data_IF_032098017020
#
_entry.id   IF_032098017020
#
_cell.length_a   1.000
_cell.length_b   1.000
_cell.length_c   1.000
_cell.angle_alpha   90.00
_cell.angle_beta   90.00
_cell.angle_gamma   90.00
#
_symmetry.space_group_name_H-M   'P 1'
#
loop_
_entity.id
_entity.type
_entity.pdbx_description
1 polymer ?
#
# COMPACT_ATOMS: atom_id res chain seq x y z
N UNK A 1 -13.62 0.33 -4.83
CA UNK A 1 -13.40 -0.55 -4.49
C UNK A 1 -11.57 -0.98 -4.18
N UNK A 2 -10.87 -0.77 -5.25
CA UNK A 2 -9.57 -0.78 -5.23
C UNK A 2 -8.98 1.01 -5.33
N UNK A 3 -7.41 1.01 -4.82
CA UNK A 3 -6.94 2.24 -5.08
C UNK A 3 -4.91 1.44 -5.19
N UNK A 4 -4.30 2.73 -6.08
CA UNK A 4 -3.36 2.82 -6.09
C UNK A 4 -2.39 3.50 -5.93
N UNK A 5 -1.75 3.40 -4.90
CA UNK A 5 -0.95 4.19 -3.82
C UNK A 5 0.76 4.34 -4.41
N UNK A 6 0.97 5.34 -5.11
CA UNK A 6 2.46 5.69 -5.41
C UNK A 6 3.29 6.02 -3.77
N UNK A 7 3.87 4.40 -3.87
CA UNK A 7 4.95 4.64 -2.43
C UNK A 7 6.36 5.05 -2.56
N UNK A 8 6.71 5.24 -3.98
CA UNK A 8 8.39 5.78 -4.26
C UNK A 8 8.44 7.83 -4.28
N UNK A 9 7.04 8.09 -4.72
CA UNK A 9 7.19 9.73 -4.96
C UNK A 9 8.38 10.49 -5.20
N UNK A 10 8.78 9.59 -6.31
CA UNK A 10 9.92 10.24 -6.94
C UNK A 10 11.17 10.31 -6.30
N UNK A 11 11.48 9.16 -5.42
CA UNK A 11 12.57 8.88 -4.82
C UNK A 11 12.60 9.63 -3.36
N UNK A 12 11.46 10.00 -3.34
CA UNK A 12 11.07 10.55 -1.66
C UNK A 12 10.55 9.13 -0.64
N UNK A 13 10.35 8.63 -1.63
CA UNK A 13 9.79 7.27 -0.39
C UNK A 13 10.41 5.92 -1.08
N UNK A 14 9.66 5.05 -0.56
CA UNK A 14 10.47 3.30 -0.43
C UNK A 14 9.67 2.69 -1.67
N UNK A 15 10.41 1.58 -2.37
CA UNK A 15 9.99 0.86 -3.55
C UNK A 15 8.99 -0.06 -2.93
N UNK A 16 7.95 -0.20 -3.95
CA UNK A 16 6.57 -1.19 -3.71
C UNK A 16 7.03 -2.71 -3.21
N UNK A 17 8.28 -2.99 -3.34
CA UNK A 17 8.53 -4.31 -2.87
C UNK A 17 9.18 -3.95 -1.52
N UNK A 18 9.73 -2.49 -1.22
CA UNK A 18 9.96 -2.47 0.53
C UNK A 18 8.63 -2.28 1.16
N UNK A 19 7.54 -1.30 0.22
CA UNK A 19 6.22 -1.15 1.10
C UNK A 19 5.37 -2.32 1.77
N UNK A 20 5.37 -3.28 0.28
CA UNK A 20 5.15 -4.33 0.69
C UNK A 20 5.05 -5.35 1.69
N UNK A 21 6.78 -5.36 1.55
CA UNK A 21 7.33 -6.21 3.19
C UNK A 21 7.53 -5.72 4.22
N UNK A 22 7.12 -4.25 4.20
CA UNK A 22 7.23 -3.66 5.79
C UNK A 22 5.31 -3.91 6.00
N UNK A 23 4.80 -3.53 5.44
CA UNK A 23 3.24 -3.95 5.35
C UNK A 23 2.92 -5.38 6.04
N UNK A 24 3.40 -6.40 5.11
CA UNK A 24 3.60 -8.00 5.55
C UNK A 24 4.13 -8.41 7.38
N UNK A 25 5.17 -7.66 7.50
CA UNK A 25 5.51 -7.87 8.46
C UNK A 25 4.36 -7.06 9.65
N UNK A 26 3.63 -6.34 9.69
CA UNK A 26 2.86 -5.59 10.41
C UNK A 26 1.28 -6.57 10.43
N UNK A 27 1.31 -7.42 9.45
CA UNK A 27 -0.12 -8.29 9.18
C UNK A 27 -0.72 -7.43 8.10
N UNK A 28 -0.28 -6.41 7.21
CA UNK A 28 -1.35 -5.98 6.17
C UNK A 28 -0.46 -6.43 4.79
N UNK A 29 -1.41 -7.26 4.30
CA UNK A 29 -1.16 -7.97 3.14
C UNK A 29 -1.49 -6.45 2.17
N UNK A 30 -0.73 -6.71 1.51
CA UNK A 30 -1.11 -5.91 -0.21
C UNK A 30 -0.33 -6.68 -1.20
N UNK A 31 -0.66 -5.60 -2.73
CA UNK A 31 0.10 -6.46 -3.95
C UNK A 31 0.80 -5.63 -4.37
N UNK A 32 2.51 -5.32 -4.38
CA UNK A 32 2.95 -4.35 -5.44
C UNK A 32 2.76 -4.52 -6.74
N UNK A 33 3.08 -3.17 -7.65
CA UNK A 33 2.15 -2.50 -8.77
C UNK A 33 2.52 -1.47 -8.94
N UNK A 34 2.98 -1.76 -10.71
CA UNK A 34 3.46 -0.21 -11.20
C UNK A 34 2.51 0.53 -11.51
N UNK A 35 3.07 1.91 -11.19
CA UNK A 35 2.24 3.30 -11.76
C UNK A 35 2.21 3.70 -12.71
N UNK A 36 1.32 4.39 -13.11
CA UNK A 36 1.60 5.30 -14.69
C UNK A 36 2.78 6.15 -14.61
N UNK A 37 3.81 6.01 -15.59
CA UNK A 37 5.01 6.65 -15.71
C UNK A 37 5.69 5.88 -14.99
N UNK A 38 5.38 4.82 -15.19
CA UNK A 38 6.55 3.86 -14.25
C UNK A 38 8.20 3.70 -14.66
N UNK A 39 9.01 3.87 -13.80
CA UNK A 39 10.28 4.43 -14.11
C UNK A 39 11.44 3.21 -13.19
N UNK A 40 10.80 2.08 -12.36
CA UNK A 40 11.54 1.35 -11.54
C UNK A 40 11.27 -0.21 -12.64
N UNK A 41 11.71 -1.20 -11.65
CA UNK A 41 11.61 -2.26 -12.13
C UNK A 41 11.01 -2.73 -11.74
N UNK A 42 10.25 -4.04 -12.09
CA UNK A 42 8.88 -4.73 -12.06
C UNK A 42 8.78 -5.91 -11.58
N UNK A 43 10.24 -6.08 -10.33
CA UNK A 43 10.52 -6.79 -9.32
C UNK A 43 9.96 -5.98 -7.93
N UNK A 44 10.38 -4.34 -8.36
CA UNK A 44 10.16 -3.77 -6.54
C UNK A 44 9.24 -2.16 -7.93
N UNK A 45 8.25 -2.26 -7.85
CA UNK A 45 7.30 -0.93 -8.88
C UNK A 45 7.77 -0.01 -7.89
N UNK A 46 7.05 1.40 -8.11
CA UNK A 46 6.65 2.50 -7.76
C UNK A 46 5.88 2.71 -6.45
N UNK A 47 4.60 1.45 -6.69
CA UNK A 47 3.57 1.51 -6.16
C UNK A 47 3.17 0.19 -5.33
N UNK A 48 2.32 0.45 -4.86
CA UNK A 48 0.49 -0.81 -4.74
C UNK A 48 -0.45 -0.63 -4.31
N UNK A 49 -1.12 -1.72 -4.47
CA UNK A 49 -2.61 -1.85 -4.59
C UNK A 49 -3.51 -2.03 -3.58
N UNK A 50 -4.35 -1.66 -3.09
CA UNK A 50 -4.87 -1.62 -1.69
C UNK A 50 -6.51 -1.54 -2.14
N UNK A 51 -7.17 -2.99 -2.16
CA UNK A 51 -8.70 -2.83 -1.89
C UNK A 51 -9.53 -2.95 -0.42
N UNK A 52 -10.68 -2.32 -0.72
CA UNK A 52 -11.50 -2.22 0.44
C UNK A 52 -12.30 -3.57 0.93
N UNK A 53 -12.65 -4.92 -0.33
CA UNK A 53 -13.72 -5.66 -0.67
C UNK A 53 -13.56 -6.74 1.04
N UNK A 54 -12.34 -7.14 0.67
CA UNK A 54 -11.97 -8.19 2.15
C UNK A 54 -12.27 -7.90 3.54
N UNK A 55 -12.34 -6.25 3.63
CA UNK A 55 -12.41 -5.86 5.20
C UNK A 55 -13.93 -5.56 5.04
N UNK A 56 -14.52 -4.76 4.02
CA UNK A 56 -16.13 -4.45 3.74
C UNK A 56 -16.80 -5.93 4.48
N UNK A 57 -16.25 -6.84 3.85
CA UNK A 57 -17.22 -8.80 4.13
C UNK A 57 -16.72 -8.94 5.39
N UNK A 58 -15.86 -8.18 6.22
CA UNK A 58 -16.00 -8.04 7.65
C UNK A 58 -16.52 -7.30 8.25
N UNK A 59 -17.46 -6.62 7.42
CA UNK A 59 -18.30 -5.73 8.60
C UNK A 59 -17.60 -4.24 9.11
N UNK A 60 -16.48 -3.88 8.73
CA UNK A 60 -15.43 -2.76 8.58
C UNK A 60 -16.58 -1.96 7.45
N UNK A 61 -16.25 -0.17 8.76
CA UNK A 61 -17.19 0.81 8.12
C UNK A 61 -15.97 1.78 8.02
N UNK A 62 -16.65 3.47 7.40
CA UNK A 62 -15.48 4.35 7.00
C UNK A 62 -14.36 4.32 8.20
N UNK A 63 -15.21 4.72 9.62
CA UNK A 63 -14.30 4.64 10.56
C UNK A 63 -12.92 4.25 10.74
N UNK A 64 -13.39 2.97 10.69
CA UNK A 64 -12.25 1.69 10.54
C UNK A 64 -11.45 1.75 9.30
N UNK A 65 -11.36 2.04 8.40
CA UNK A 65 -10.96 2.47 7.13
C UNK A 65 -9.47 3.55 7.86
N UNK A 66 -10.07 4.82 8.01
CA UNK A 66 -9.12 5.93 8.55
C UNK A 66 -8.05 4.79 9.54
N UNK A 67 -8.18 4.46 10.08
CA UNK A 67 -7.26 3.64 11.65
C UNK A 67 -6.65 2.91 10.75
N UNK A 68 -6.99 2.14 9.98
CA UNK A 68 -6.38 1.26 8.74
C UNK A 68 -5.31 2.03 7.75
N UNK A 69 -5.78 2.85 7.54
CA UNK A 69 -5.08 4.19 6.39
C UNK A 69 -3.67 4.62 7.58
N UNK A 70 -4.15 5.01 8.76
CA UNK A 70 -3.21 5.75 9.77
C UNK A 70 -1.93 4.45 9.85
N UNK A 71 -2.61 3.06 10.50
CA UNK A 71 -1.59 2.11 10.48
C UNK A 71 -0.77 1.95 9.57
N UNK A 72 -0.88 2.05 8.00
CA UNK A 72 -0.69 2.09 6.99
C UNK A 72 0.56 3.08 6.81
N UNK A 73 0.06 3.95 6.85
CA UNK A 73 0.97 5.42 6.69
C UNK A 73 2.12 5.41 8.13
N UNK A 74 1.82 5.07 9.17
CA UNK A 74 3.21 4.73 10.38
C UNK A 74 3.91 3.84 9.81
N UNK A 75 3.14 2.52 8.97
CA UNK A 75 4.08 1.75 8.71
C UNK A 75 4.79 1.84 8.26
N UNK A 76 4.75 2.79 6.75
CA UNK A 76 5.67 3.10 5.78
C UNK A 76 6.80 4.11 5.75
N UNK A 77 6.38 5.25 6.73
CA UNK A 77 7.25 6.62 7.41
C UNK A 77 8.09 5.90 8.39
N UNK A 78 8.08 4.96 8.81
CA UNK A 78 9.24 3.75 10.12
C UNK A 78 10.32 3.63 9.63
#
# INVERSE_FOLDING_TARGET
>A
HLLLVDTWMGSKGIGGKEASDRLEKAGIIVNKNTIPGETRTPVDPSGIRIGSAAETTRGKKEKDFKKIAEKIDKVLRA
#
